data_IF_545298145335
#
_entry.id   IF_545298145335
#
_cell.length_a   1.000
_cell.length_b   1.000
_cell.length_c   1.000
_cell.angle_alpha   90.00
_cell.angle_beta   90.00
_cell.angle_gamma   90.00
#
_symmetry.space_group_name_H-M   'P 1'
#
loop_
_entity.id
_entity.type
_entity.pdbx_description
1 polymer ?
#
# COMPACT_ATOMS: atom_id res chain seq x y z
N UNK A 1 -13.07 7.97 -16.11
CA UNK A 1 -12.09 7.66 -15.38
C UNK A 1 -12.58 6.71 -14.69
N UNK A 2 -11.64 5.57 -13.90
CA UNK A 2 -11.94 5.16 -12.75
C UNK A 2 -11.32 6.10 -11.76
N UNK A 3 -11.80 6.95 -10.66
CA UNK A 3 -11.18 7.73 -9.53
C UNK A 3 -9.79 6.81 -9.15
N UNK A 4 -8.83 7.17 -9.07
CA UNK A 4 -7.82 6.67 -8.29
C UNK A 4 -8.03 7.00 -7.16
N UNK A 5 -8.02 5.86 -5.88
CA UNK A 5 -8.34 5.33 -5.07
C UNK A 5 -6.79 5.30 -3.98
N UNK A 6 -6.27 6.34 -3.06
CA UNK A 6 -5.26 6.21 -1.83
C UNK A 6 -5.32 4.92 -1.44
N UNK A 7 -4.39 4.43 -0.86
CA UNK A 7 -4.05 3.49 0.53
C UNK A 7 -4.78 3.74 1.14
N UNK A 8 -5.02 5.27 1.70
CA UNK A 8 -5.47 5.77 3.00
C UNK A 8 -7.40 5.82 3.06
N UNK A 9 -7.57 5.82 1.49
CA UNK A 9 -8.96 6.24 1.45
C UNK A 9 -9.48 4.57 1.49
N UNK A 10 -8.58 3.90 0.63
CA UNK A 10 -9.35 2.39 1.13
C UNK A 10 -9.28 1.76 2.46
N UNK A 11 -8.09 2.28 3.66
CA UNK A 11 -8.21 1.96 5.07
C UNK A 11 -9.33 2.49 5.29
N UNK A 12 -9.73 3.75 4.93
CA UNK A 12 -10.75 4.43 5.84
C UNK A 12 -12.09 3.74 5.29
N UNK A 13 -12.49 3.04 4.53
CA UNK A 13 -13.67 2.45 4.06
C UNK A 13 -13.37 1.19 3.99
N UNK A 14 -12.42 0.56 4.90
CA UNK A 14 -12.49 -0.96 5.52
C UNK A 14 -11.69 -0.60 6.79
N UNK A 15 -12.28 -0.10 7.70
CA UNK A 15 -11.67 0.60 9.12
C UNK A 15 -10.86 -0.63 9.73
N UNK A 16 -11.82 -1.94 9.68
CA UNK A 16 -11.66 -3.50 10.66
C UNK A 16 -10.85 -4.41 10.21
N UNK A 17 -10.89 -4.34 8.59
CA UNK A 17 -10.74 -5.23 7.71
C UNK A 17 -8.80 -5.62 7.85
N UNK A 18 -8.61 -7.05 7.53
CA UNK A 18 -7.17 -7.11 7.29
C UNK A 18 -6.98 -6.93 5.86
N UNK A 19 -5.82 -5.94 5.60
CA UNK A 19 -5.40 -5.45 4.60
C UNK A 19 -4.08 -5.87 4.57
N UNK A 20 -3.61 -7.03 3.18
CA UNK A 20 -2.37 -7.11 2.80
C UNK A 20 -2.11 -6.17 1.61
N UNK A 21 -0.56 -6.04 1.60
CA UNK A 21 -0.25 -4.88 0.27
C UNK A 21 1.13 -5.47 -0.31
N UNK A 22 1.04 -5.82 -1.60
CA UNK A 22 2.30 -5.88 -2.44
C UNK A 22 2.49 -4.10 -2.51
N UNK A 23 3.58 -3.40 -2.08
CA UNK A 23 3.97 -2.03 -2.12
C UNK A 23 5.39 -2.13 -3.03
N UNK A 24 5.71 -1.57 -3.62
CA UNK A 24 7.40 -1.34 -4.01
C UNK A 24 8.42 -1.44 -3.27
N UNK A 25 7.68 -0.98 -1.85
CA UNK A 25 8.69 -0.85 -0.61
C UNK A 25 8.65 -2.81 0.07
N UNK A 26 8.17 -3.51 -0.39
CA UNK A 26 7.96 -4.85 -0.13
C UNK A 26 6.31 -5.58 0.22
N UNK A 27 5.91 -5.95 1.13
CA UNK A 27 4.86 -6.43 1.78
C UNK A 27 4.50 -6.00 3.16
N UNK A 28 3.22 -5.33 3.10
CA UNK A 28 2.87 -5.10 4.14
C UNK A 28 1.55 -5.62 4.85
N UNK A 29 1.26 -5.90 5.81
CA UNK A 29 -0.10 -5.90 6.60
C UNK A 29 -0.55 -4.56 7.56
N UNK A 30 -1.27 -4.33 6.80
CA UNK A 30 -2.72 -3.46 7.92
C UNK A 30 -3.26 -4.40 8.55
N UNK A 31 -3.36 -4.09 10.06
CA UNK A 31 -4.11 -4.61 10.54
C UNK A 31 -5.05 -3.51 11.80
N UNK A 32 -6.29 -4.00 12.06
CA UNK A 32 -7.06 -3.33 12.91
C UNK A 32 -5.94 -2.73 14.73
N UNK A 33 -5.21 -4.44 14.66
CA UNK A 33 -4.50 -4.60 16.10
C UNK A 33 -3.19 -3.84 16.23
N UNK A 34 -2.63 -3.97 14.68
CA UNK A 34 -1.06 -3.26 14.54
C UNK A 34 -1.28 -1.61 14.31
N UNK A 35 -0.77 -0.54 15.27
CA UNK A 35 -0.49 0.90 14.86
C UNK A 35 0.09 1.12 14.04
N UNK A 36 -0.46 2.08 13.08
CA UNK A 36 0.28 2.50 12.06
C UNK A 36 1.82 2.90 12.12
N UNK A 37 2.23 3.36 13.42
CA UNK A 37 3.59 3.66 13.75
C UNK A 37 4.33 2.59 14.03
N UNK A 38 4.05 1.23 13.76
CA UNK A 38 5.00 0.07 13.85
C UNK A 38 4.19 -1.03 12.62
N UNK A 39 4.63 -0.48 11.55
CA UNK A 39 4.24 -1.32 10.63
C UNK A 39 5.61 -2.04 9.70
N UNK A 40 5.81 -2.79 9.40
CA UNK A 40 6.79 -3.68 8.70
C UNK A 40 6.60 -4.16 7.64
N UNK A 41 7.74 -4.13 6.44
CA UNK A 41 7.53 -4.29 5.33
C UNK A 41 8.59 -5.88 5.51
N UNK A 42 8.03 -6.81 4.34
CA UNK A 42 9.19 -7.86 4.61
C UNK A 42 9.23 -8.82 2.98
N UNK A 43 10.18 -9.29 2.51
CA UNK A 43 10.37 -10.00 1.37
C UNK A 43 9.40 -11.14 1.23
N UNK A 44 8.80 -11.20 1.89
CA UNK A 44 8.08 -12.45 1.80
C UNK A 44 9.23 -14.06 3.09
N UNK A 45 9.99 -13.69 3.23
CA UNK A 45 11.17 -14.32 4.27
C UNK A 45 10.73 -13.79 5.18
N UNK A 46 10.33 -14.78 6.48
CA UNK A 46 10.96 -14.29 8.20
C UNK A 46 12.10 -13.95 8.49
N UNK A 47 12.10 -12.76 9.14
CA UNK A 47 13.66 -12.47 9.85
C UNK A 47 14.06 -11.08 8.92
N UNK A 48 13.69 -11.07 7.92
CA UNK A 48 13.51 -9.98 6.82
C UNK A 48 12.76 -8.38 7.01
N UNK A 49 12.48 -8.52 7.80
CA UNK A 49 10.97 -7.48 8.28
C UNK A 49 12.11 -5.99 8.41
N UNK A 50 11.29 -4.79 7.62
CA UNK A 50 12.09 -3.87 7.74
C UNK A 50 11.10 -2.81 8.25
N UNK A 51 11.21 -1.65 9.26
CA UNK A 51 10.14 -1.28 9.58
C UNK A 51 9.76 -0.12 8.60
N UNK A 52 8.63 0.30 7.99
CA UNK A 52 8.13 1.31 6.93
C UNK A 52 7.14 2.16 7.75
N UNK A 53 6.96 3.50 7.07
CA UNK A 53 6.28 4.47 7.77
C UNK A 53 4.80 4.46 6.85
N UNK A 54 4.07 4.69 8.00
CA UNK A 54 2.24 4.90 7.35
C UNK A 54 2.46 6.20 6.12
N UNK A 55 3.70 7.31 6.36
CA UNK A 55 3.47 8.22 5.69
C UNK A 55 4.19 8.11 4.18
N UNK A 56 5.43 6.45 4.12
CA UNK A 56 5.80 6.34 2.85
C UNK A 56 4.14 5.44 2.12
N UNK A 57 3.18 5.00 2.42
CA UNK A 57 1.70 4.05 2.10
C UNK A 57 0.95 4.87 1.71
N UNK A 58 0.90 5.57 2.97
CA UNK A 58 -0.41 5.93 2.81
C UNK A 58 -1.17 7.31 1.67
N UNK A 59 -0.30 7.57 0.71
CA UNK A 59 -0.35 8.03 -0.78
C UNK A 59 -0.63 7.23 -1.98
N UNK A 60 0.01 6.06 -2.35
CA UNK A 60 0.42 4.98 -2.63
C UNK A 60 -1.22 4.68 -3.24
N UNK A 61 -1.29 4.54 -4.70
CA UNK A 61 -2.18 4.12 -5.86
C UNK A 61 -2.63 3.08 -5.60
N UNK A 62 -3.77 2.27 -5.41
CA UNK A 62 -4.43 1.18 -5.30
C UNK A 62 -4.43 0.84 -6.97
N UNK A 63 -3.70 -0.17 -7.37
CA UNK A 63 -3.92 -0.84 -8.68
C UNK A 63 -4.70 -1.74 -9.03
N UNK A 64 -4.75 -2.34 -7.66
CA UNK A 64 -5.74 -3.67 -7.68
C UNK A 64 -5.95 -4.07 -6.34
N UNK A 65 -7.29 -4.41 -6.11
CA UNK A 65 -7.66 -5.19 -5.24
C UNK A 65 -8.29 -6.32 -5.21
N UNK A 66 -8.41 -7.71 -4.06
CA UNK A 66 -9.21 -8.54 -4.72
C UNK A 66 -9.54 -8.74 -2.89
N UNK A 67 -10.55 -9.06 -2.69
CA UNK A 67 -11.24 -10.03 -1.47
C UNK A 67 -10.89 -11.21 -1.33
N UNK A 68 -10.77 -11.81 -0.40
CA UNK A 68 -10.37 -13.46 -0.46
C UNK A 68 -11.49 -14.12 0.82
N UNK A 69 -12.73 -14.45 0.47
CA UNK A 69 -13.47 -14.70 1.56
C UNK A 69 -13.00 -16.43 2.15
N UNK A 70 -12.42 -16.91 1.74
CA UNK A 70 -11.87 -17.65 2.46
C UNK A 70 -11.03 -17.62 3.94
N UNK A 71 -10.27 -16.57 4.33
CA UNK A 71 -9.67 -15.82 4.96
C UNK A 71 -9.93 -14.45 5.50
N UNK A 72 -11.03 -13.83 4.75
CA UNK A 72 -11.66 -12.54 5.59
C UNK A 72 -10.57 -11.64 4.93
N UNK A 73 -9.26 -11.66 4.22
CA UNK A 73 -8.71 -9.92 4.03
C UNK A 73 -8.21 -9.57 2.67
N UNK A 74 -8.07 -8.34 2.26
CA UNK A 74 -8.01 -7.68 1.09
C UNK A 74 -6.85 -8.08 1.05
N UNK A 75 -6.46 -8.25 -0.13
CA UNK A 75 -5.06 -7.84 -1.54
C UNK A 75 -5.03 -7.21 -2.45
N UNK A 76 -4.20 -6.23 -1.95
CA UNK A 76 -4.22 -4.82 -2.70
C UNK A 76 -2.58 -5.13 -3.14
N UNK A 77 -2.44 -4.64 -4.67
CA UNK A 77 -1.19 -3.80 -5.47
C UNK A 77 -1.64 -2.41 -5.44
N UNK A 78 -0.27 -1.94 -4.50
CA UNK A 78 -0.04 -0.38 -4.92
C UNK A 78 1.00 -0.10 -5.83
N UNK A 79 0.98 0.98 -6.28
CA UNK A 79 1.88 1.78 -6.61
C UNK A 79 2.23 2.87 -6.14
N UNK A 80 3.49 3.48 -6.21
CA UNK A 80 3.41 5.16 -5.87
C UNK A 80 2.79 6.35 -6.87
N UNK A 81 2.75 7.42 -6.25
CA UNK A 81 1.71 8.25 -7.14
C UNK A 81 3.14 8.63 -8.40
N UNK A 82 2.57 8.90 -9.44
CA UNK A 82 2.68 8.99 -10.71
C UNK A 82 3.33 10.59 -10.44
N UNK A 83 4.00 10.93 -10.00
CA UNK A 83 4.58 12.14 -10.13
C UNK A 83 4.16 12.65 -11.74
N UNK A 84 3.99 13.43 -12.06
CA UNK A 84 3.58 14.30 -13.25
C UNK A 84 5.28 14.51 -13.41
N UNK A 85 6.54 14.02 -13.79
CA UNK A 85 7.49 14.60 -13.91
C UNK A 85 7.60 15.35 -15.41
N UNK A 86 8.04 17.11 -14.43
CA UNK A 86 8.01 17.55 -16.02
C UNK A 86 9.19 17.28 -16.73
N UNK A 87 8.97 16.65 -18.26
CA UNK A 87 9.71 16.70 -19.10
C UNK A 87 10.81 17.65 -19.21
N UNK A 88 11.84 17.06 -18.97
CA UNK A 88 12.88 17.85 -18.64
C UNK A 88 12.86 17.81 -19.96
N UNK A 89 12.56 19.29 -20.65
CA UNK A 89 13.18 20.02 -22.42
C UNK A 89 14.80 19.93 -22.09
N UNK A 90 15.29 18.72 -22.46
CA UNK A 90 16.59 19.46 -22.47
C UNK A 90 16.67 20.03 -23.97
N UNK A 91 16.39 21.02 -23.62
CA UNK A 91 16.74 22.21 -24.66
C UNK A 91 18.58 21.94 -25.43
N UNK A 92 18.56 21.43 -26.56
CA UNK A 92 19.55 21.92 -27.43
C UNK A 92 18.64 21.87 -28.91
#
# INVERSE_FOLDING_TARGET
>A
MKEQMTLEQFRLEHPNEVIQIMSPGGYVTLSPDIPLDQLQAHAGVRGTEIPISWEELKDQIVESCNFNEADGNWYLLTAEPSLDCPTQTIGM
#
